data_IF_152192670350
#
_entry.id   IF_152192670350
#
_cell.length_a   1.000
_cell.length_b   1.000
_cell.length_c   1.000
_cell.angle_alpha   90.00
_cell.angle_beta   90.00
_cell.angle_gamma   90.00
#
_symmetry.space_group_name_H-M   'P 1'
#
loop_
_entity.id
_entity.type
_entity.pdbx_description
1 polymer ?
#
# COMPACT_ATOMS: atom_id res chain seq x y z
N UNK A 1 -15.12 28.63 -1.20
CA UNK A 1 -13.86 28.44 -2.21
C UNK A 1 -13.84 26.98 -2.73
N UNK A 2 -13.79 26.90 -4.04
CA UNK A 2 -13.53 25.37 -3.98
C UNK A 2 -11.85 24.93 -3.73
N UNK A 3 -12.33 23.56 -3.69
CA UNK A 3 -10.50 22.75 -3.36
C UNK A 3 -9.86 23.31 -4.46
N UNK A 4 -8.81 23.38 -4.58
CA UNK A 4 -7.84 22.89 -5.36
C UNK A 4 -8.00 22.04 -6.41
N UNK A 5 -7.80 21.96 -7.82
CA UNK A 5 -7.68 20.77 -8.68
C UNK A 5 -6.59 19.87 -8.08
N UNK A 6 -6.42 19.11 -8.12
CA UNK A 6 -5.82 17.85 -7.66
C UNK A 6 -4.78 17.54 -8.81
N UNK A 7 -4.65 17.75 -9.64
CA UNK A 7 -3.14 18.51 -10.85
C UNK A 7 -2.37 19.02 -10.25
N UNK A 8 -3.11 20.59 -9.57
CA UNK A 8 -2.05 21.30 -9.28
C UNK A 8 -1.60 20.95 -8.29
N UNK A 9 -2.16 20.19 -6.81
CA UNK A 9 -1.49 19.46 -5.76
C UNK A 9 -0.06 18.50 -6.10
N UNK A 10 -0.73 17.85 -7.03
CA UNK A 10 0.60 17.18 -7.70
C UNK A 10 1.45 17.62 -8.14
N UNK A 11 1.56 18.41 -8.52
CA UNK A 11 2.84 19.24 -9.57
C UNK A 11 2.99 20.42 -8.12
N UNK A 12 2.76 20.84 -7.08
CA UNK A 12 3.24 21.65 -6.15
C UNK A 12 4.20 20.72 -5.18
N UNK A 13 3.39 19.33 -4.96
CA UNK A 13 4.32 18.06 -3.96
C UNK A 13 5.10 17.61 -4.55
N UNK A 14 5.36 17.92 -5.86
CA UNK A 14 6.28 17.29 -6.71
C UNK A 14 6.65 15.52 -6.95
N UNK A 15 5.83 14.42 -6.38
CA UNK A 15 5.48 13.48 -6.24
C UNK A 15 5.93 12.92 -7.42
N UNK A 16 6.80 11.39 -6.83
CA UNK A 16 7.29 10.54 -8.03
C UNK A 16 6.52 9.25 -8.03
N UNK A 17 5.53 9.43 -6.77
CA UNK A 17 4.68 7.85 -6.83
C UNK A 17 3.86 7.92 -6.19
N UNK A 18 2.56 7.10 -6.29
CA UNK A 18 1.24 6.83 -5.98
C UNK A 18 0.90 5.70 -5.69
N UNK A 19 -0.19 5.59 -4.79
CA UNK A 19 -0.74 4.08 -5.01
C UNK A 19 -2.36 4.83 -5.12
N UNK A 20 -3.27 3.84 -5.26
CA UNK A 20 -4.61 3.71 -5.28
C UNK A 20 -5.09 2.71 -5.23
N UNK A 21 -6.35 2.89 -4.76
CA UNK A 21 -7.30 1.61 -4.45
C UNK A 21 -7.83 1.26 -5.78
N UNK A 22 -8.10 -0.28 -5.99
CA UNK A 22 -8.77 -0.72 -6.91
C UNK A 22 -9.61 -2.09 -6.44
N UNK A 23 -10.77 -1.61 -6.49
CA UNK A 23 -12.25 -2.73 -6.33
C UNK A 23 -12.91 -3.36 -7.04
N UNK A 24 -12.42 -4.17 -8.07
CA UNK A 24 -12.85 -4.60 -9.49
C UNK A 24 -14.63 -5.12 -8.98
N UNK A 25 -14.77 -5.40 -7.97
CA UNK A 25 -16.33 -6.26 -7.51
C UNK A 25 -17.37 -4.86 -7.95
N UNK A 26 -16.86 -3.58 -8.19
CA UNK A 26 -17.64 -2.01 -8.03
C UNK A 26 -18.01 -1.88 -9.51
N UNK A 27 -17.27 -2.88 -10.51
CA UNK A 27 -17.23 -2.44 -11.96
C UNK A 27 -17.56 -3.63 -12.95
N UNK A 28 -17.31 -4.68 -12.05
CA UNK A 28 -16.89 -6.36 -12.96
C UNK A 28 -18.25 -6.87 -12.86
N UNK A 29 -19.11 -7.66 -13.59
CA UNK A 29 -19.96 -8.69 -13.73
C UNK A 29 -20.34 -9.47 -14.21
N UNK A 30 -21.05 -10.72 -14.45
CA UNK A 30 -21.10 -11.91 -15.10
C UNK A 30 -21.89 -11.96 -16.15
N UNK A 31 -22.75 -10.98 -16.19
CA UNK A 31 -23.59 -11.18 -17.17
C UNK A 31 -23.86 -9.24 -17.24
N UNK A 32 -24.29 -8.86 -18.41
CA UNK A 32 -24.60 -7.80 -19.06
C UNK A 32 -25.20 -6.45 -17.70
N UNK A 33 -24.99 -5.53 -16.85
CA UNK A 33 -25.98 -5.23 -15.94
C UNK A 33 -27.06 -3.85 -17.38
N UNK A 34 -26.59 -3.20 -17.64
CA UNK A 34 -27.05 -2.40 -18.56
C UNK A 34 -26.11 -2.62 -20.03
N UNK A 35 -26.24 -1.72 -21.46
CA UNK A 35 -25.79 -1.67 -22.47
C UNK A 35 -24.89 -0.72 -22.47
N UNK A 36 -23.84 -1.15 -23.56
CA UNK A 36 -22.76 -0.80 -23.23
C UNK A 36 -21.28 -0.66 -22.54
N UNK A 37 -21.85 -1.10 -21.52
CA UNK A 37 -20.24 -2.65 -20.95
C UNK A 37 -19.07 -2.80 -22.10
N UNK A 38 -18.39 -2.80 -21.52
CA UNK A 38 -17.07 -3.46 -22.13
C UNK A 38 -16.76 -5.15 -21.89
N UNK A 39 -16.82 -5.83 -23.08
CA UNK A 39 -16.83 -7.03 -23.14
C UNK A 39 -15.38 -7.51 -23.20
N UNK A 40 -14.97 -8.36 -22.09
CA UNK A 40 -13.73 -9.09 -22.04
C UNK A 40 -14.15 -10.65 -22.06
N UNK A 41 -13.53 -11.18 -23.06
CA UNK A 41 -13.00 -12.90 -23.40
C UNK A 41 -11.70 -13.34 -22.32
N UNK A 42 -12.10 -14.03 -21.65
CA UNK A 42 -11.20 -14.74 -20.58
C UNK A 42 -11.32 -16.32 -20.87
N UNK A 43 -10.45 -17.54 -21.69
CA UNK A 43 -10.56 -18.58 -21.20
C UNK A 43 -11.89 -19.25 -21.19
N UNK A 44 -13.03 -18.59 -22.45
CA UNK A 44 -13.94 -19.52 -22.50
C UNK A 44 -15.33 -18.33 -22.17
N UNK A 45 -14.79 -17.61 -21.34
CA UNK A 45 -15.98 -17.19 -20.69
C UNK A 45 -15.93 -15.23 -21.20
N UNK A 46 -16.93 -15.23 -20.64
CA UNK A 46 -17.03 -13.78 -21.09
C UNK A 46 -17.91 -12.68 -20.29
N UNK A 47 -16.84 -11.86 -19.58
CA UNK A 47 -17.26 -11.01 -18.47
C UNK A 47 -17.59 -9.49 -18.70
N UNK A 48 -18.39 -8.87 -18.24
CA UNK A 48 -18.98 -7.28 -18.08
C UNK A 48 -18.02 -6.13 -17.15
N UNK A 49 -17.72 -5.69 -18.20
CA UNK A 49 -16.78 -4.01 -17.14
C UNK A 49 -17.58 -2.72 -17.29
N UNK A 50 -17.97 -1.94 -16.57
CA UNK A 50 -18.63 -0.91 -16.05
C UNK A 50 -17.50 -0.10 -16.85
N UNK A 51 -17.75 0.64 -18.23
CA UNK A 51 -16.90 1.71 -17.96
C UNK A 51 -17.18 3.24 -17.46
N UNK A 52 -18.54 3.50 -17.14
CA UNK A 52 -18.44 4.54 -16.74
C UNK A 52 -18.03 4.72 -15.10
N UNK A 53 -17.91 3.09 -14.59
CA UNK A 53 -17.23 2.98 -12.89
C UNK A 53 -15.57 3.51 -12.80
N UNK A 54 -15.28 3.49 -14.32
CA UNK A 54 -14.25 2.87 -14.31
C UNK A 54 -13.39 5.06 -14.61
N UNK A 55 -14.43 5.30 -15.09
CA UNK A 55 -13.88 7.04 -15.64
C UNK A 55 -12.75 7.48 -14.64
N UNK A 56 -13.68 7.47 -13.33
CA UNK A 56 -12.45 8.35 -12.17
C UNK A 56 -11.38 7.37 -11.98
N UNK A 57 -10.90 6.32 -12.38
CA UNK A 57 -9.74 5.42 -12.04
C UNK A 57 -8.98 5.92 -13.20
N UNK A 58 -9.48 5.82 -14.31
CA UNK A 58 -9.01 6.54 -15.65
C UNK A 58 -8.72 7.57 -15.74
N UNK A 59 -9.18 8.69 -15.14
CA UNK A 59 -8.72 10.09 -15.12
C UNK A 59 -7.84 10.48 -14.00
N UNK A 60 -8.03 9.18 -12.97
CA UNK A 60 -6.42 9.99 -11.78
C UNK A 60 -5.25 9.01 -13.04
N UNK A 61 -4.96 7.81 -13.39
CA UNK A 61 -4.20 7.47 -14.06
C UNK A 61 -3.66 7.91 -15.32
N UNK A 62 -4.36 8.83 -15.95
CA UNK A 62 -3.79 9.44 -17.12
C UNK A 62 -3.38 10.71 -16.23
N UNK A 63 -3.75 11.66 -14.80
CA UNK A 63 -2.77 12.64 -14.64
C UNK A 63 -1.68 12.46 -13.92
N UNK A 64 -1.71 10.75 -13.46
CA UNK A 64 -0.67 10.60 -13.45
C UNK A 64 0.89 9.98 -13.72
N UNK A 65 0.12 9.48 -15.37
CA UNK A 65 0.76 9.34 -16.46
C UNK A 65 1.86 10.37 -16.89
N UNK A 66 0.63 11.38 -17.25
CA UNK A 66 1.22 13.11 -17.56
C UNK A 66 2.16 13.36 -17.24
N UNK A 67 2.24 12.77 -15.69
CA UNK A 67 3.50 13.49 -14.64
C UNK A 67 4.51 12.40 -14.73
N UNK A 68 4.62 11.12 -15.64
CA UNK A 68 5.49 10.48 -15.01
C UNK A 68 5.17 9.92 -13.69
N UNK A 69 4.56 9.96 -12.87
CA UNK A 69 4.06 9.31 -11.59
C UNK A 69 4.07 7.91 -11.71
N UNK A 70 4.79 7.05 -10.48
CA UNK A 70 4.65 5.67 -10.58
C UNK A 70 3.91 5.53 -10.20
N UNK A 71 2.72 4.78 -10.36
CA UNK A 71 1.75 4.24 -9.71
C UNK A 71 1.33 2.85 -9.44
N UNK A 72 1.07 2.16 -8.13
CA UNK A 72 0.76 1.08 -7.56
C UNK A 72 -0.20 0.76 -6.83
N UNK A 73 -0.81 0.06 -7.65
CA UNK A 73 -2.84 0.12 -7.22
C UNK A 73 -2.83 -0.99 -6.32
N UNK A 74 -3.42 -1.03 -5.50
CA UNK A 74 -3.47 -2.03 -4.19
C UNK A 74 -4.88 -2.58 -4.84
N UNK A 75 -4.79 -3.88 -5.50
CA UNK A 75 -5.90 -4.75 -6.01
C UNK A 75 -7.04 -5.06 -4.83
N UNK A 76 -8.22 -4.92 -4.26
CA UNK A 76 -9.04 -5.11 -2.95
C UNK A 76 -10.14 -6.28 -3.77
N UNK A 77 -10.23 -7.11 -3.13
CA UNK A 77 -11.47 -7.97 -2.97
C UNK A 77 -12.79 -7.66 -2.14
N UNK A 78 -13.44 -7.04 -2.61
CA UNK A 78 -14.26 -6.26 -1.40
C UNK A 78 -15.61 -7.87 -0.81
N UNK A 79 -16.21 -7.68 0.12
CA UNK A 79 -16.84 -8.85 0.72
C UNK A 79 -18.17 -8.74 -0.57
N UNK A 80 -18.64 -10.70 -0.85
CA UNK A 80 -19.59 -10.10 -1.24
C UNK A 80 -20.91 -9.62 -1.37
N UNK A 81 -21.29 -8.90 -0.22
CA UNK A 81 -22.28 -8.28 0.02
C UNK A 81 -22.05 -6.93 -0.20
N UNK A 82 -20.85 -6.37 -0.73
CA UNK A 82 -20.78 -5.29 -1.27
C UNK A 82 -20.62 -4.96 -2.46
N UNK A 83 -20.19 -6.29 -3.41
CA UNK A 83 -20.12 -6.30 -4.80
C UNK A 83 -21.32 -6.24 -5.56
N UNK A 84 -21.26 -5.08 -6.71
CA UNK A 84 -22.30 -4.77 -7.80
C UNK A 84 -23.13 -6.08 -8.42
N UNK A 85 -22.21 -7.05 -8.41
CA UNK A 85 -22.60 -8.57 -9.26
C UNK A 85 -22.80 -9.14 -7.86
N UNK A 86 -24.29 -9.63 -7.70
CA UNK A 86 -23.89 -10.46 -6.24
C UNK A 86 -23.86 -11.73 -6.46
N UNK A 87 -23.46 -12.39 -7.38
CA UNK A 87 -22.99 -13.48 -7.66
C UNK A 87 -21.82 -13.83 -8.55
N UNK A 88 -21.30 -12.69 -8.76
CA UNK A 88 -19.56 -12.49 -8.62
C UNK A 88 -18.97 -11.78 -7.85
N UNK A 89 -19.57 -11.90 -6.66
CA UNK A 89 -19.29 -11.30 -5.39
C UNK A 89 -19.30 -12.68 -4.58
N UNK A 90 -20.34 -13.46 -4.90
CA UNK A 90 -20.17 -14.86 -4.09
C UNK A 90 -19.64 -15.83 -4.51
N UNK A 91 -19.07 -15.62 -6.01
CA UNK A 91 -18.52 -16.26 -6.42
C UNK A 91 -16.71 -16.32 -5.95
N UNK A 92 -16.31 -14.91 -5.72
CA UNK A 92 -15.11 -14.58 -5.87
C UNK A 92 -14.77 -14.27 -4.19
N UNK A 93 -15.75 -13.72 -3.54
CA UNK A 93 -15.27 -14.03 -1.82
C UNK A 93 -14.69 -15.86 -1.30
N UNK A 94 -13.80 -15.73 -0.31
CA UNK A 94 -13.26 -17.24 0.08
C UNK A 94 -14.40 -17.98 0.80
N UNK A 95 -14.23 -18.71 0.28
CA UNK A 95 -15.82 -19.59 1.25
C UNK A 95 -15.58 -19.30 2.42
N UNK A 96 -14.67 -19.46 3.65
CA UNK A 96 -14.73 -19.21 4.36
C UNK A 96 -14.65 -17.90 5.37
N UNK A 97 -14.52 -16.85 4.67
CA UNK A 97 -14.99 -15.55 5.07
C UNK A 97 -15.78 -15.18 5.87
N UNK A 98 -15.44 -14.47 7.06
CA UNK A 98 -16.15 -14.45 8.71
C UNK A 98 -16.85 -13.02 8.50
N UNK A 99 -15.64 -11.83 8.35
CA UNK A 99 -15.67 -10.51 8.33
C UNK A 99 -14.29 -10.25 8.14
N UNK A 100 -14.27 -8.60 8.34
CA UNK A 100 -13.28 -8.05 7.76
C UNK A 100 -13.88 -7.20 6.34
N UNK A 101 -12.51 -6.16 6.43
CA UNK A 101 -12.97 -5.16 5.17
C UNK A 101 -12.90 -5.46 3.51
N UNK A 102 -12.18 -6.67 3.73
CA UNK A 102 -11.43 -7.19 2.29
C UNK A 102 -11.88 -8.68 2.29
N UNK A 103 -11.98 -9.46 1.49
CA UNK A 103 -12.11 -11.36 1.37
C UNK A 103 -10.46 -11.60 0.72
N UNK A 104 -10.17 -12.52 1.14
CA UNK A 104 -9.27 -13.24 0.43
C UNK A 104 -9.88 -13.85 -1.51
N UNK A 105 -9.05 -13.45 -2.30
CA UNK A 105 -10.00 -14.30 -3.28
C UNK A 105 -9.91 -15.56 -2.90
N UNK A 106 -11.62 -16.18 -3.73
CA UNK A 106 -11.44 -17.69 -3.87
C UNK A 106 -10.57 -18.40 -5.21
N UNK A 107 -9.93 -19.14 -4.41
CA UNK A 107 -9.06 -19.89 -4.75
C UNK A 107 -8.97 -21.23 -4.83
N UNK A 108 -10.34 -21.98 -4.65
CA UNK A 108 -10.50 -23.48 -4.18
C UNK A 108 -11.46 -23.92 -5.64
N UNK A 109 -11.84 -23.14 -6.03
CA UNK A 109 -12.71 -23.78 -7.30
C UNK A 109 -12.19 -22.80 -8.74
N UNK A 110 -11.99 -23.88 -9.98
CA UNK A 110 -11.51 -23.26 -10.79
C UNK A 110 -12.56 -21.90 -11.85
N UNK A 111 -13.87 -22.19 -11.31
CA UNK A 111 -14.60 -20.85 -11.65
C UNK A 111 -13.94 -19.45 -11.34
N UNK A 112 -14.25 -19.52 -10.04
CA UNK A 112 -13.61 -18.30 -8.84
C UNK A 112 -12.27 -17.46 -9.56
N UNK A 113 -11.33 -18.75 -9.43
CA UNK A 113 -9.84 -18.44 -9.97
C UNK A 113 -9.96 -18.02 -11.51
N UNK A 114 -10.75 -18.36 -12.62
CA UNK A 114 -11.12 -17.90 -13.97
C UNK A 114 -11.39 -16.47 -13.84
N UNK A 115 -12.41 -16.27 -13.55
CA UNK A 115 -13.33 -15.28 -12.69
C UNK A 115 -11.81 -13.73 -12.21
N UNK A 116 -11.48 -14.04 -11.16
CA UNK A 116 -10.06 -13.54 -10.74
C UNK A 116 -8.77 -13.42 -11.46
N UNK A 117 -8.81 -14.07 -12.56
CA UNK A 117 -8.02 -13.64 -13.56
C UNK A 117 -8.24 -13.13 -14.65
N UNK A 118 -9.65 -13.41 -15.33
CA UNK A 118 -10.19 -12.23 -16.15
C UNK A 118 -10.22 -11.09 -15.62
N UNK A 119 -10.15 -10.45 -14.44
CA UNK A 119 -10.23 -9.08 -13.81
C UNK A 119 -9.09 -8.78 -13.34
N UNK A 120 -7.78 -9.55 -13.15
CA UNK A 120 -6.50 -9.02 -13.55
C UNK A 120 -6.32 -8.88 -14.84
N UNK A 121 -6.61 -9.87 -15.75
CA UNK A 121 -6.12 -8.96 -17.43
C UNK A 121 -6.68 -8.06 -18.18
N UNK A 122 -8.17 -7.98 -17.43
CA UNK A 122 -9.08 -7.11 -17.86
C UNK A 122 -8.00 -5.41 -17.56
N UNK A 123 -7.59 -5.85 -16.36
CA UNK A 123 -6.62 -4.56 -15.85
C UNK A 123 -5.77 -4.44 -16.08
N UNK A 124 -4.95 -5.43 -16.45
CA UNK A 124 -3.79 -5.18 -17.06
C UNK A 124 -3.46 -4.66 -18.99
N UNK A 125 -4.63 -5.53 -19.38
CA UNK A 125 -4.77 -4.98 -20.84
C UNK A 125 -5.20 -3.89 -21.06
N UNK A 126 -5.67 -2.88 -19.64
CA UNK A 126 -6.35 -1.02 -20.36
C UNK A 126 -4.97 -0.72 -19.76
N UNK A 127 -4.11 -1.38 -18.45
CA UNK A 127 -3.54 0.38 -17.66
C UNK A 127 -1.86 -0.42 -18.22
N UNK A 128 -1.84 -1.37 -18.93
CA UNK A 128 -0.27 -1.85 -18.97
C UNK A 128 -0.12 -1.73 -20.58
N UNK A 129 -0.53 -0.51 -21.16
CA UNK A 129 -0.63 -0.71 -22.82
C UNK A 129 0.62 1.03 -22.63
N UNK A 130 1.51 0.67 -24.18
CA UNK A 130 2.72 1.50 -24.14
C UNK A 130 2.08 3.13 -25.02
N UNK A 131 0.27 3.09 -25.15
CA UNK A 131 0.13 4.38 -25.41
C UNK A 131 -0.34 5.24 -24.32
N UNK A 132 -0.54 4.40 -23.08
CA UNK A 132 -1.23 5.31 -22.00
C UNK A 132 -2.79 5.97 -22.06
N UNK A 133 -3.55 5.11 -22.85
CA UNK A 133 -4.48 5.84 -23.53
C UNK A 133 -5.81 5.54 -22.61
N UNK A 134 -5.82 5.01 -21.29
CA UNK A 134 -6.19 4.86 -19.96
C UNK A 134 -5.28 5.49 -19.07
N UNK A 135 -4.44 5.88 -18.67
CA UNK A 135 -3.05 5.86 -17.95
C UNK A 135 -2.29 5.07 -17.59
N UNK A 136 -1.97 4.53 -16.26
CA UNK A 136 -0.32 3.60 -16.32
C UNK A 136 -0.67 3.13 -15.44
N UNK A 137 -0.57 1.49 -14.76
CA UNK A 137 -0.37 0.52 -13.94
C UNK A 137 1.00 0.35 -13.66
N UNK A 138 1.83 0.73 -12.73
CA UNK A 138 3.23 0.34 -12.83
C UNK A 138 3.40 -1.06 -12.38
N UNK A 139 2.68 -1.05 -11.03
CA UNK A 139 3.20 -1.93 -10.12
C UNK A 139 2.03 -2.08 -9.43
N UNK A 140 2.13 -3.38 -8.81
CA UNK A 140 0.48 -4.01 -8.03
C UNK A 140 0.77 -4.45 -6.63
N UNK A 141 0.08 -4.07 -5.95
CA UNK A 141 -0.16 -4.65 -4.17
C UNK A 141 -1.45 -5.28 -4.48
N UNK A 142 -0.66 -6.56 -3.83
CA UNK A 142 -1.89 -8.05 -3.85
C UNK A 142 -2.36 -7.64 -2.44
N UNK A 143 -3.96 -7.43 -2.35
CA UNK A 143 -4.47 -6.98 -1.02
C UNK A 143 -3.90 -6.61 -0.66
N UNK A 144 -4.62 -6.14 0.98
CA UNK A 144 -3.84 -5.11 1.83
C UNK A 144 -4.11 -5.50 3.24
N UNK A 145 -3.16 -5.17 3.52
CA UNK A 145 -2.23 -5.23 5.07
C UNK A 145 -2.87 -7.24 5.54
N UNK A 146 -2.21 -8.03 4.99
CA UNK A 146 -2.65 -9.90 4.65
C UNK A 146 -2.24 -9.89 6.14
N UNK A 147 -1.37 -9.75 7.17
CA UNK A 147 -1.00 -9.99 8.03
C UNK A 147 -2.08 -10.10 9.11
N UNK A 148 -2.89 -8.82 8.98
CA UNK A 148 -4.29 -8.69 9.59
C UNK A 148 -5.20 -9.39 9.07
N UNK A 149 -5.54 -11.01 8.69
CA UNK A 149 -6.42 -11.95 8.14
C UNK A 149 -7.78 -11.87 8.76
N UNK A 150 -8.07 -11.42 10.21
CA UNK A 150 -9.07 -11.66 10.34
C UNK A 150 -9.87 -9.76 10.37
N UNK A 151 -9.05 -8.72 10.10
CA UNK A 151 -9.87 -7.40 10.17
C UNK A 151 -9.15 -6.51 8.87
N UNK A 152 -8.66 -7.14 7.65
CA UNK A 152 -8.33 -6.86 6.61
C UNK A 152 -8.98 -7.72 5.49
N UNK A 153 -7.74 -8.85 5.17
CA UNK A 153 -7.82 -9.81 4.23
C UNK A 153 -8.54 -11.41 4.96
N UNK A 154 -9.61 -11.53 5.02
CA UNK A 154 -10.23 -12.49 6.15
C UNK A 154 -10.67 -13.63 4.68
N UNK A 155 -9.72 -14.69 5.50
CA UNK A 155 -10.47 -16.00 5.22
C UNK A 155 -10.57 -16.93 5.79
N UNK A 156 -11.14 -16.26 6.84
CA UNK A 156 -11.68 -16.68 8.44
C UNK A 156 -11.04 -16.95 9.48
N UNK A 157 -11.62 -16.98 10.74
CA UNK A 157 -10.83 -16.56 12.07
C UNK A 157 -9.92 -17.48 13.08
N UNK A 158 -9.63 -18.17 11.92
CA UNK A 158 -8.76 -19.27 12.91
C UNK A 158 -7.66 -20.18 11.92
N UNK A 159 -7.00 -19.91 10.59
CA UNK A 159 -6.34 -19.98 9.77
C UNK A 159 -5.37 -20.29 9.98
N UNK A 160 -4.56 -20.99 10.11
CA UNK A 160 -3.41 -21.95 10.10
C UNK A 160 -2.24 -20.80 9.16
N UNK A 161 -1.39 -20.05 9.88
CA UNK A 161 -0.56 -19.10 8.86
C UNK A 161 -0.14 -19.82 7.78
N UNK A 162 -0.11 -21.00 7.64
CA UNK A 162 0.76 -21.66 6.45
C UNK A 162 -0.15 -21.82 5.64
N UNK A 163 -1.71 -22.25 6.11
CA UNK A 163 -2.81 -22.36 5.07
C UNK A 163 -3.04 -21.16 4.43
N UNK A 164 -3.31 -20.13 5.23
CA UNK A 164 -3.44 -18.56 4.87
C UNK A 164 -2.30 -17.93 3.88
N UNK A 165 -1.02 -18.18 4.45
CA UNK A 165 -0.38 -17.64 3.45
C UNK A 165 0.14 -18.52 2.12
N UNK A 166 -0.15 -19.85 2.13
CA UNK A 166 -0.62 -20.78 0.65
C UNK A 166 -1.46 -19.64 -0.47
N UNK A 167 -2.40 -19.68 0.27
CA UNK A 167 -4.08 -18.97 -0.52
C UNK A 167 -3.15 -17.75 -0.77
N UNK A 168 -2.90 -17.03 -0.39
CA UNK A 168 -2.01 -15.70 -0.68
C UNK A 168 -1.36 -15.20 -1.70
N UNK A 169 -0.24 -16.76 -1.87
CA UNK A 169 0.97 -16.65 -2.77
C UNK A 169 0.19 -17.33 -3.78
N UNK A 170 -0.32 -18.34 -3.89
CA UNK A 170 -1.16 -18.24 -5.00
C UNK A 170 -2.38 -17.00 -6.21
N UNK A 171 -2.76 -15.92 -4.85
CA UNK A 171 -3.09 -14.99 -5.83
C UNK A 171 -2.25 -14.39 -6.57
N UNK A 172 -1.49 -14.35 -5.76
CA UNK A 172 0.20 -13.16 -5.86
C UNK A 172 0.76 -13.59 -7.17
N UNK A 173 1.10 -15.18 -7.39
CA UNK A 173 1.42 -15.52 -8.20
C UNK A 173 0.66 -15.66 -9.79
N UNK A 174 -0.93 -15.75 -9.55
CA UNK A 174 -1.52 -15.60 -10.44
C UNK A 174 -1.16 -13.93 -10.86
N UNK A 175 -1.48 -13.34 -10.15
CA UNK A 175 -1.33 -11.79 -10.49
C UNK A 175 -0.15 -11.67 -11.33
N UNK A 176 0.85 -12.04 -10.86
CA UNK A 176 2.12 -11.44 -11.70
C UNK A 176 2.43 -12.76 -13.24
N UNK A 177 1.70 -13.49 -12.92
CA UNK A 177 1.70 -14.61 -14.21
C UNK A 177 0.86 -14.06 -15.45
N UNK A 178 -0.04 -13.03 -15.28
CA UNK A 178 -1.27 -12.49 -16.37
C UNK A 178 -0.33 -11.12 -16.57
N UNK A 179 -0.06 -10.38 -15.51
CA UNK A 179 -0.07 -8.73 -15.66
C UNK A 179 1.58 -9.17 -16.49
N UNK A 180 2.36 -9.82 -15.97
CA UNK A 180 3.62 -10.05 -16.87
C UNK A 180 3.49 -9.81 -18.09
N UNK A 181 2.42 -10.29 -18.75
CA UNK A 181 2.28 -10.92 -20.59
C UNK A 181 2.33 -9.11 -20.99
N UNK A 182 1.62 -8.35 -20.47
CA UNK A 182 1.12 -6.82 -20.59
C UNK A 182 2.44 -5.93 -20.35
N UNK A 183 3.08 -6.02 -19.21
CA UNK A 183 4.36 -5.54 -18.85
C UNK A 183 5.46 -6.06 -17.99
N UNK A 184 6.69 -6.84 -18.61
CA UNK A 184 7.51 -7.56 -17.99
C UNK A 184 8.39 -6.81 -17.10
N UNK A 185 8.16 -5.48 -16.45
CA UNK A 185 9.05 -4.64 -15.48
C UNK A 185 7.95 -4.47 -14.63
N UNK A 186 6.69 -5.02 -14.58
CA UNK A 186 5.95 -4.75 -12.94
C UNK A 186 6.13 -5.46 -11.96
N UNK A 187 6.17 -5.19 -10.82
CA UNK A 187 6.57 -5.54 -9.73
C UNK A 187 5.14 -5.99 -8.89
N UNK A 188 5.38 -6.83 -7.88
CA UNK A 188 3.94 -7.94 -7.57
C UNK A 188 4.20 -7.03 -5.81
N UNK A 189 3.98 -6.71 -5.38
CA UNK A 189 3.90 -6.35 -3.81
C UNK A 189 3.07 -7.50 -2.74
N UNK A 190 3.65 -7.61 -1.73
CA UNK A 190 3.13 -8.65 -0.51
C UNK A 190 2.88 -7.55 0.76
N UNK A 191 1.50 -6.98 0.50
CA UNK A 191 0.88 -5.74 1.67
C UNK A 191 0.95 -6.64 3.35
N UNK A 192 1.95 -5.66 4.06
CA UNK A 192 2.03 -6.06 5.20
C UNK A 192 1.59 -4.43 6.54
N UNK A 193 1.45 -4.69 7.68
CA UNK A 193 1.71 -3.71 8.51
C UNK A 193 2.50 -3.42 9.05
N UNK A 194 2.99 -2.91 10.16
CA UNK A 194 4.24 -3.07 10.93
C UNK A 194 4.09 -4.26 12.02
N UNK A 195 3.44 -5.45 11.84
CA UNK A 195 4.06 -5.92 13.35
C UNK A 195 4.61 -6.97 13.31
N UNK A 196 5.98 -6.65 12.79
CA UNK A 196 7.19 -7.96 12.18
C UNK A 196 7.12 -9.00 13.36
N UNK A 197 7.67 -8.91 14.64
CA UNK A 197 7.78 -10.52 15.05
C UNK A 197 6.79 -10.50 16.48
N UNK A 198 5.62 -9.85 16.14
CA UNK A 198 4.67 -9.71 16.81
C UNK A 198 3.46 -9.24 16.36
N UNK A 199 2.28 -10.28 16.44
CA UNK A 199 0.86 -9.75 15.63
C UNK A 199 0.44 -8.81 16.69
N UNK A 200 -0.17 -7.30 16.11
CA UNK A 200 -0.87 -6.31 16.84
C UNK A 200 -2.09 -6.65 17.58
N UNK A 201 -2.75 -7.74 16.76
CA UNK A 201 -3.98 -8.02 17.25
C UNK A 201 -4.01 -9.47 17.36
N UNK A 202 -5.62 -10.26 18.33
CA UNK A 202 -5.85 -11.31 18.08
C UNK A 202 -6.12 -11.87 16.87
N UNK A 203 -5.80 -12.86 16.32
CA UNK A 203 -6.09 -13.60 15.09
C UNK A 203 -5.19 -12.75 14.30
N UNK A 204 -4.51 -11.60 13.90
CA UNK A 204 -3.39 -11.52 13.37
C UNK A 204 -1.91 -12.41 13.30
N UNK A 205 -1.05 -12.46 11.68
CA UNK A 205 -0.17 -13.22 11.93
C UNK A 205 1.37 -12.39 12.18
N UNK A 206 2.57 -12.59 12.65
CA UNK A 206 3.80 -12.44 12.68
C UNK A 206 4.10 -12.25 11.15
N UNK A 207 4.10 -10.57 10.49
CA UNK A 207 5.06 -10.24 9.24
C UNK A 207 5.73 -11.02 8.92
N UNK A 208 7.01 -10.79 9.84
CA UNK A 208 8.32 -12.14 9.56
C UNK A 208 7.68 -13.33 9.10
N UNK A 209 7.03 -13.76 9.95
CA UNK A 209 6.63 -15.26 9.49
C UNK A 209 6.49 -15.43 8.58
N UNK A 210 5.34 -14.67 7.76
CA UNK A 210 4.56 -14.89 6.73
C UNK A 210 5.15 -14.15 5.27
N UNK A 211 6.23 -13.25 5.77
CA UNK A 211 7.43 -13.29 4.85
C UNK A 211 7.92 -14.23 4.52
N UNK A 212 8.84 -14.92 5.20
CA UNK A 212 9.57 -16.54 5.61
C UNK A 212 8.56 -17.01 4.74
N UNK A 213 7.56 -17.57 5.10
CA UNK A 213 6.77 -18.67 4.19
C UNK A 213 6.30 -18.31 2.78
N UNK A 214 5.77 -17.01 2.44
CA UNK A 214 5.84 -16.29 1.13
C UNK A 214 7.59 -16.75 0.41
N UNK A 215 8.18 -16.94 0.66
CA UNK A 215 9.75 -17.23 0.33
C UNK A 215 9.79 -18.36 -0.38
N UNK A 216 9.38 -18.90 1.11
CA UNK A 216 9.41 -20.77 1.09
C UNK A 216 8.32 -21.35 0.05
N UNK A 217 7.21 -20.86 -0.16
CA UNK A 217 6.27 -21.27 -1.41
C UNK A 217 6.67 -20.68 -2.70
N UNK A 218 7.34 -19.47 -2.61
CA UNK A 218 7.97 -19.33 -3.86
C UNK A 218 8.92 -20.10 -4.14
N UNK A 219 9.57 -20.26 -3.99
CA UNK A 219 11.25 -21.01 -4.17
C UNK A 219 10.53 -22.67 -4.15
N UNK A 220 9.84 -23.37 -3.91
CA UNK A 220 9.39 -24.42 -3.92
C UNK A 220 8.72 -24.72 -5.10
N UNK A 221 7.95 -23.40 -5.78
CA UNK A 221 6.63 -24.07 -6.41
C UNK A 221 7.28 -22.90 -7.77
N UNK A 222 8.72 -22.36 -8.05
CA UNK A 222 9.18 -21.65 -8.95
C UNK A 222 9.24 -19.89 -8.53
N UNK A 223 10.20 -19.15 -8.22
CA UNK A 223 10.97 -18.19 -7.15
C UNK A 223 10.44 -17.31 -9.01
N UNK A 224 9.62 -16.13 -7.86
CA UNK A 224 8.64 -15.01 -8.85
C UNK A 224 9.01 -13.57 -8.15
N UNK A 225 9.34 -12.70 -8.88
CA UNK A 225 9.62 -11.08 -8.37
C UNK A 225 8.18 -10.35 -7.65
N UNK A 226 8.44 -10.89 -6.57
CA UNK A 226 7.62 -10.22 -5.58
C UNK A 226 8.22 -9.11 -4.62
N UNK A 227 7.75 -8.27 -4.15
CA UNK A 227 8.39 -7.30 -3.63
C UNK A 227 7.46 -7.11 -2.21
N UNK A 228 7.52 -6.34 -0.81
CA UNK A 228 7.29 -5.67 -0.15
C UNK A 228 6.39 -4.17 -0.09
N UNK A 229 5.47 -4.21 0.15
CA UNK A 229 4.71 -3.10 0.52
C UNK A 229 4.13 -3.01 2.32
N UNK A 230 5.14 -2.01 2.64
CA UNK A 230 5.10 -2.18 4.12
C UNK A 230 4.17 -0.96 4.62
N UNK A 231 3.44 -1.04 5.73
CA UNK A 231 2.71 -0.24 5.91
C UNK A 231 3.63 0.28 7.85
N UNK A 232 4.71 1.12 7.43
CA UNK A 232 5.36 1.47 8.88
C UNK A 232 5.08 2.47 9.63
N UNK A 233 3.78 2.14 9.75
CA UNK A 233 2.77 3.44 10.83
C UNK A 233 3.28 2.99 12.24
N UNK A 234 3.90 4.43 13.17
CA UNK A 234 4.08 4.45 14.45
C UNK A 234 3.45 3.03 15.14
N UNK A 235 3.89 2.91 16.24
CA UNK A 235 3.87 1.39 16.92
C UNK A 235 2.42 1.79 17.92
N UNK A 236 2.12 3.35 18.30
CA UNK A 236 0.79 3.73 18.42
C UNK A 236 0.46 4.82 17.20
N UNK A 237 -0.38 4.43 16.53
CA UNK A 237 -0.50 5.22 15.26
C UNK A 237 -1.18 6.93 15.80
N UNK A 238 -1.68 6.93 17.15
CA UNK A 238 -1.91 7.99 17.41
C UNK A 238 -0.84 9.28 18.18
N UNK A 239 0.41 8.48 18.04
CA UNK A 239 1.80 9.54 18.70
C UNK A 239 2.64 9.78 17.70
N UNK A 240 2.93 10.79 16.79
CA UNK A 240 3.62 10.70 15.71
C UNK A 240 5.05 10.83 16.59
N UNK A 241 5.50 11.09 17.88
CA UNK A 241 7.08 10.84 18.32
C UNK A 241 7.48 9.62 18.02
N UNK A 242 7.50 9.05 16.91
CA UNK A 242 8.33 7.30 16.45
C UNK A 242 9.75 7.18 16.72
N UNK A 243 10.03 8.40 17.30
CA UNK A 243 11.99 8.25 17.67
C UNK A 243 12.05 7.93 18.70
N UNK A 244 10.95 7.84 19.93
CA UNK A 244 10.10 7.34 21.18
C UNK A 244 9.88 5.79 21.60
N UNK A 245 9.52 5.18 20.37
CA UNK A 245 9.14 3.63 20.57
C UNK A 245 9.99 3.15 21.18
N UNK A 246 9.48 2.07 21.96
CA UNK A 246 10.08 1.30 23.02
C UNK A 246 10.34 0.16 22.26
N UNK A 247 9.31 -0.94 21.32
CA UNK A 247 9.08 -1.85 21.19
C UNK A 247 9.63 -1.52 19.43
N UNK A 248 9.57 -0.92 18.68
CA UNK A 248 10.49 -0.78 17.69
C UNK A 248 12.15 -0.91 18.12
N UNK A 249 12.68 -1.60 18.10
CA UNK A 249 13.90 -2.12 18.41
C UNK A 249 14.80 -2.19 16.96
N UNK A 250 16.03 -2.46 16.98
CA UNK A 250 17.22 -2.63 16.02
C UNK A 250 17.66 -3.93 15.78
N UNK A 251 16.40 -5.00 16.50
CA UNK A 251 17.44 -6.45 16.21
C UNK A 251 16.21 -6.91 14.81
N UNK A 252 16.97 -7.49 14.18
CA UNK A 252 15.87 -8.07 13.34
C UNK A 252 14.51 -9.05 13.74
N UNK A 253 14.78 -9.33 15.53
CA UNK A 253 13.19 -9.76 15.96
C UNK A 253 12.60 -9.09 16.66
N UNK A 254 12.64 -7.86 16.25
CA UNK A 254 11.82 -6.46 16.84
C UNK A 254 10.65 -7.06 16.98
N UNK A 255 9.55 -6.49 17.57
CA UNK A 255 8.00 -6.60 17.85
C UNK A 255 7.17 -5.83 16.69
N UNK A 256 8.14 -4.72 16.12
CA UNK A 256 7.51 -3.56 15.17
C UNK A 256 8.41 -3.24 14.36
N UNK A 257 8.07 -3.28 13.19
CA UNK A 257 8.96 -2.26 12.27
C UNK A 257 8.27 -1.21 11.81
N UNK A 258 8.99 0.47 12.10
CA UNK A 258 8.00 1.24 12.47
C UNK A 258 9.13 2.28 11.68
N UNK A 259 8.85 3.68 11.47
CA UNK A 259 9.90 4.69 10.57
C UNK A 259 10.95 4.96 11.57
N UNK A 260 10.57 4.57 13.16
CA UNK A 260 11.94 4.34 13.86
C UNK A 260 13.17 3.40 13.54
N UNK A 261 12.77 2.13 13.03
CA UNK A 261 13.81 1.25 13.15
C UNK A 261 13.70 0.11 11.02
N UNK A 262 13.99 1.09 10.00
CA UNK A 262 13.34 0.77 9.08
C UNK A 262 14.95 -0.17 8.56
N UNK A 263 15.64 0.17 9.41
CA UNK A 263 16.97 -0.72 9.17
C UNK A 263 16.86 -2.37 9.43
N UNK A 264 15.12 -2.51 10.19
CA UNK A 264 15.08 -3.60 9.95
C UNK A 264 15.23 -4.50 8.53
N UNK A 265 13.88 -3.79 8.08
CA UNK A 265 13.44 -4.10 6.41
C UNK A 265 14.38 -3.67 5.48
N UNK A 266 15.74 -2.85 5.62
CA UNK A 266 16.70 -2.71 4.95
C UNK A 266 17.78 -3.84 4.62
N UNK A 267 18.12 -3.93 6.04
CA UNK A 267 18.71 -5.49 6.52
C UNK A 267 18.35 -6.60 5.89
N UNK A 268 16.82 -6.90 5.67
CA UNK A 268 16.30 -8.07 5.59
C UNK A 268 15.93 -7.71 4.01
N UNK A 269 15.96 -6.89 3.09
CA UNK A 269 16.12 -6.75 1.64
C UNK A 269 17.36 -7.22 0.95
N UNK A 270 18.60 -6.46 1.65
CA UNK A 270 19.97 -7.16 1.78
C UNK A 270 20.48 -8.13 1.60
N UNK A 271 19.60 -8.96 2.81
CA UNK A 271 19.88 -10.77 3.04
C UNK A 271 20.26 -11.71 1.92
N UNK A 272 21.33 -11.92 1.47
CA UNK A 272 21.16 -12.79 0.74
C UNK A 272 20.26 -13.64 0.22
N UNK A 273 19.75 -14.87 1.42
CA UNK A 273 18.52 -15.48 1.32
C UNK A 273 17.16 -14.85 0.78
N UNK A 274 16.99 -13.55 0.58
CA UNK A 274 15.96 -12.77 0.36
C UNK A 274 15.79 -12.59 -0.64
N UNK A 275 16.88 -12.09 -1.74
CA UNK A 275 16.94 -12.13 -2.61
C UNK A 275 16.01 -13.11 -3.33
N UNK A 276 15.44 -12.45 -4.83
CA UNK A 276 15.01 -13.19 -5.43
C UNK A 276 16.16 -13.87 -6.46
N UNK A 277 15.46 -15.02 -6.84
CA UNK A 277 16.92 -16.01 -7.78
C UNK A 277 18.08 -15.99 -6.72
N UNK A 278 18.52 -15.91 -5.63
CA UNK A 278 19.57 -15.50 -4.97
C UNK A 278 20.58 -14.11 -5.58
N UNK A 279 19.76 -13.28 -6.41
CA UNK A 279 21.03 -12.23 -6.92
C UNK A 279 20.43 -10.57 -6.59
N UNK A 280 19.09 -11.05 -6.84
CA UNK A 280 18.52 -9.38 -7.03
C UNK A 280 17.73 -9.52 -6.21
N UNK A 281 17.79 -8.01 -5.47
CA UNK A 281 17.14 -7.17 -4.20
C UNK A 281 15.89 -7.53 -4.41
N UNK A 282 14.71 -7.62 -3.69
CA UNK A 282 13.58 -7.65 -3.65
C UNK A 282 12.68 -5.89 -3.07
N UNK A 283 12.45 -5.03 -3.99
CA UNK A 283 11.99 -3.75 -3.50
C UNK A 283 10.73 -4.13 -2.55
N UNK A 284 11.61 -2.90 -1.66
CA UNK A 284 10.57 -2.38 -0.29
C UNK A 284 10.05 -0.79 -0.38
N UNK A 285 8.28 -1.11 -0.54
CA UNK A 285 8.03 0.39 -0.38
C UNK A 285 7.44 0.85 1.01
N UNK A 286 7.21 1.64 1.75
CA UNK A 286 6.24 2.26 2.43
C UNK A 286 5.07 2.80 1.64
N UNK A 287 4.26 1.55 1.59
CA UNK A 287 3.30 1.78 0.65
C UNK A 287 1.78 2.77 1.24
N UNK A 288 2.06 2.77 2.62
CA UNK A 288 0.77 3.86 3.62
C UNK A 288 2.32 3.72 4.43
N UNK A 289 2.18 5.14 4.60
CA UNK A 289 3.10 6.03 6.05
C UNK A 289 2.82 7.21 6.39
N UNK A 290 2.36 7.43 7.87
CA UNK A 290 2.16 8.54 7.94
C UNK A 290 2.37 8.59 9.57
N UNK A 291 2.32 10.02 10.29
CA UNK A 291 2.37 10.38 11.47
C UNK A 291 1.13 11.13 12.00
N UNK A 292 0.81 10.90 12.75
CA UNK A 292 -0.42 11.71 13.39
C UNK A 292 -0.53 13.14 13.93
N UNK A 293 -1.42 13.78 13.89
CA UNK A 293 -1.57 15.33 14.42
C UNK A 293 -2.52 15.17 15.69
N UNK A 294 -2.48 14.89 16.97
CA UNK A 294 -3.62 14.37 17.53
C UNK A 294 -4.62 15.31 17.98
N UNK A 295 -4.27 16.39 17.65
CA UNK A 295 -4.95 17.62 17.22
C UNK A 295 -4.30 18.58 16.05
N UNK A 296 -5.22 19.82 16.10
CA UNK A 296 -4.88 20.98 15.11
C UNK A 296 -3.48 21.96 15.84
N UNK A 297 -3.39 21.63 17.07
CA UNK A 297 -2.45 22.87 17.64
C UNK A 297 -1.39 22.62 17.46
N UNK A 298 -0.51 23.62 17.11
CA UNK A 298 0.97 23.84 16.55
C UNK A 298 1.71 22.77 17.57
N UNK A 299 1.94 23.02 18.70
CA UNK A 299 2.55 21.46 18.93
C UNK A 299 2.30 20.15 18.21
N UNK A 300 1.24 19.57 17.89
CA UNK A 300 0.88 18.36 17.48
C UNK A 300 1.43 17.97 16.33
N UNK A 301 0.85 19.44 15.41
CA UNK A 301 1.01 19.89 13.79
C UNK A 301 2.63 19.41 14.20
N UNK A 302 3.69 20.12 14.83
CA UNK A 302 4.82 20.14 14.96
C UNK A 302 5.68 19.11 14.87
N UNK A 303 4.83 18.45 16.46
CA UNK A 303 5.22 16.78 15.94
C UNK A 303 5.21 15.65 15.38
N UNK A 304 4.18 16.17 14.37
CA UNK A 304 3.73 15.42 12.99
C UNK A 304 4.83 15.76 11.51
N UNK A 305 5.05 16.76 11.55
CA UNK A 305 5.83 16.98 11.02
C UNK A 305 7.38 16.37 11.41
N UNK A 306 7.91 16.45 13.04
CA UNK A 306 8.97 15.91 13.08
C UNK A 306 9.36 14.26 12.95
N UNK A 307 8.27 13.63 13.01
CA UNK A 307 7.93 12.29 13.09
C UNK A 307 8.52 12.15 11.06
N UNK A 308 7.65 12.83 10.34
CA UNK A 308 8.15 13.00 8.97
C UNK A 308 9.36 12.90 8.71
N UNK A 309 10.06 13.92 9.47
CA UNK A 309 11.17 14.32 8.93
C UNK A 309 12.18 13.22 9.33
N UNK A 310 11.92 12.92 10.89
CA UNK A 310 12.69 11.29 11.37
C UNK A 310 12.91 10.49 10.36
N UNK A 311 12.16 10.23 9.74
CA UNK A 311 11.33 8.91 8.87
C UNK A 311 11.74 9.12 7.29
N UNK A 312 11.66 10.56 7.15
CA UNK A 312 12.44 10.06 5.40
C UNK A 312 13.93 10.23 5.79
N UNK A 313 14.38 11.30 6.84
CA UNK A 313 16.08 10.99 6.72
C UNK A 313 16.66 9.51 7.01
N UNK A 314 15.66 8.86 7.41
CA UNK A 314 16.31 7.07 7.44
C UNK A 314 15.74 6.73 6.23
N UNK A 315 14.66 6.36 5.29
CA UNK A 315 14.58 6.08 3.97
C UNK A 315 15.56 6.89 3.25
N UNK A 316 16.11 8.11 3.12
CA UNK A 316 17.23 8.72 2.24
C UNK A 316 18.31 7.97 2.13
N UNK A 317 18.66 7.43 3.91
CA UNK A 317 19.57 6.86 3.94
C UNK A 317 19.98 5.40 4.07
N UNK A 318 18.89 4.30 3.82
CA UNK A 318 19.08 3.29 3.67
C UNK A 318 18.94 2.59 2.26
N UNK A 319 19.45 1.96 2.24
CA UNK A 319 19.89 0.98 0.39
C UNK A 319 18.69 0.44 0.33
N UNK A 320 18.01 -0.19 1.18
CA UNK A 320 16.89 -1.45 0.98
C UNK A 320 15.56 -1.30 1.22
N UNK A 321 15.53 0.28 0.86
CA UNK A 321 13.75 1.40 0.86
C UNK A 321 14.22 1.84 -0.08
N UNK A 322 13.05 1.47 -1.43
CA UNK A 322 12.74 2.02 -2.53
C UNK A 322 11.74 3.61 -2.69
N UNK A 323 11.14 3.97 -1.44
CA UNK A 323 9.88 5.16 -1.27
C UNK A 323 9.07 4.91 -0.47
N UNK A 324 8.30 5.93 -0.31
CA UNK A 324 7.27 6.19 0.76
C UNK A 324 5.93 6.59 -0.22
N UNK A 325 4.73 6.02 0.54
CA UNK A 325 3.29 6.68 -0.17
C UNK A 325 2.90 7.29 1.25
N UNK A 326 2.48 9.05 1.26
CA UNK A 326 2.15 9.75 2.28
C UNK A 326 0.39 9.16 2.15
N UNK A 327 0.26 8.36 3.55
CA UNK A 327 -1.20 8.23 4.11
C UNK A 327 -2.01 9.51 4.82
N UNK A 328 -2.07 10.53 4.20
CA UNK A 328 -3.70 10.77 3.26
C UNK A 328 -3.04 11.93 2.50
N UNK A 329 -4.05 12.39 1.54
CA UNK A 329 -4.30 13.76 1.30
C UNK A 329 -5.32 14.72 2.34
N UNK A 330 -6.17 14.29 2.72
CA UNK A 330 -7.01 14.85 3.90
C UNK A 330 -7.04 14.09 4.89
N UNK A 331 -7.57 14.88 6.46
CA UNK A 331 -7.90 14.23 7.97
C UNK A 331 -9.05 13.58 7.33
N UNK A 332 -9.89 12.46 7.54
CA UNK A 332 -10.93 12.26 7.25
C UNK A 332 -12.04 11.90 8.67
N UNK A 333 -12.68 12.25 8.14
CA UNK A 333 -13.32 12.01 9.83
C UNK A 333 -13.91 10.60 10.09
N UNK A 334 -14.08 9.64 8.99
CA UNK A 334 -14.57 8.51 9.14
C UNK A 334 -13.27 7.70 9.82
N UNK A 335 -11.76 8.33 10.08
CA UNK A 335 -10.71 7.66 10.50
C UNK A 335 -10.85 7.86 12.51
N UNK A 336 -11.77 8.18 13.17
CA UNK A 336 -12.10 8.32 14.51
C UNK A 336 -11.41 9.78 14.47
N UNK A 337 -10.12 9.65 15.28
CA UNK A 337 -9.45 10.95 15.71
C UNK A 337 -8.20 11.30 15.20
N UNK A 338 -7.63 10.55 14.10
CA UNK A 338 -7.01 10.17 13.09
C UNK A 338 -6.65 11.35 12.32
N UNK A 339 -5.83 12.15 12.09
CA UNK A 339 -5.28 13.50 11.73
C UNK A 339 -3.79 13.24 11.33
N UNK A 340 -3.70 12.24 10.17
CA UNK A 340 -2.39 11.82 9.39
C UNK A 340 -2.19 12.86 7.95
N UNK A 341 -3.33 12.65 7.64
CA UNK A 341 -3.54 13.90 6.07
C UNK A 341 -2.62 15.12 5.89
N UNK A 342 -2.09 15.27 5.07
CA UNK A 342 -1.66 16.18 4.34
C UNK A 342 -2.22 17.77 4.71
N UNK A 343 -3.85 17.36 4.54
CA UNK A 343 -4.72 18.75 4.94
C UNK A 343 -5.48 18.37 5.52
N UNK A 344 -6.25 19.31 6.58
CA UNK A 344 -7.13 19.30 7.19
C UNK A 344 -8.57 18.79 6.55
N UNK A 345 -9.78 18.21 7.31
CA UNK A 345 -10.99 17.55 6.51
C UNK A 345 -11.95 18.69 5.87
N UNK A 346 -11.75 18.05 4.76
CA UNK A 346 -12.50 18.98 3.73
C UNK A 346 -14.37 19.36 4.53
N UNK A 347 -14.92 18.93 5.55
CA UNK A 347 -15.92 19.66 6.73
C UNK A 347 -14.72 20.07 8.08
N UNK A 348 -13.79 20.30 8.41
CA UNK A 348 -13.33 21.17 9.29
C UNK A 348 -14.09 22.80 9.21
N UNK A 349 -14.46 23.33 10.20
CA UNK A 349 -15.16 24.46 10.62
C UNK A 349 -14.17 25.45 10.44
N UNK A 350 -13.03 25.40 10.56
CA UNK A 350 -12.13 26.60 10.95
C UNK A 350 -11.41 26.62 9.54
N UNK A 351 -11.22 25.89 8.98
CA UNK A 351 -9.90 25.47 7.43
C UNK A 351 -9.92 24.01 7.11
N UNK A 352 -11.23 24.45 6.20
CA UNK A 352 -11.74 23.20 5.35
C UNK A 352 -10.94 22.48 4.22
N UNK A 353 -10.31 21.62 4.67
CA UNK A 353 -9.47 21.16 3.84
C UNK A 353 -8.25 21.88 3.47
N UNK A 354 -7.47 22.94 4.55
CA UNK A 354 -6.40 23.77 4.36
C UNK A 354 -5.44 22.78 4.75
N UNK A 355 -4.24 23.32 4.13
CA UNK A 355 -3.06 22.68 4.26
C UNK A 355 -2.19 23.29 5.48
N UNK A 356 -1.38 21.77 5.95
CA UNK A 356 -1.39 21.60 7.54
C UNK A 356 0.18 21.84 7.49
N UNK A 357 0.84 22.21 7.83
CA UNK A 357 2.48 22.75 7.94
C UNK A 357 3.37 21.03 7.54
N UNK A 358 2.82 20.29 7.64
CA UNK A 358 2.91 18.58 6.87
C UNK A 358 3.27 18.91 5.57
N UNK A 359 2.07 19.25 4.83
CA UNK A 359 2.16 20.04 3.73
C UNK A 359 3.87 20.47 3.26
N UNK A 360 4.28 21.47 3.69
CA UNK A 360 5.50 21.99 3.60
C UNK A 360 6.76 21.61 3.52
N UNK A 361 6.96 20.68 4.97
CA UNK A 361 7.70 19.56 5.27
C UNK A 361 7.92 18.50 4.29
N UNK A 362 6.69 17.82 3.69
CA UNK A 362 6.43 17.14 3.03
C UNK A 362 7.11 17.58 1.18
N UNK A 363 6.30 18.38 1.28
CA UNK A 363 6.73 19.19 -0.23
C UNK A 363 8.69 19.51 -0.66
N UNK A 364 9.03 19.78 0.89
CA UNK A 364 10.29 20.48 0.57
C UNK A 364 11.81 18.86 0.75
N UNK A 365 10.97 17.75 0.65
CA UNK A 365 11.49 16.64 1.66
C UNK A 365 12.50 16.38 0.13
N UNK A 366 13.86 15.84 0.13
CA UNK A 366 14.44 15.27 -1.33
C UNK A 366 14.57 16.68 -2.21
N UNK A 367 14.55 17.90 -1.38
CA UNK A 367 14.78 19.20 -2.14
C UNK A 367 16.14 19.67 -1.86
N UNK A 368 16.68 20.75 -2.36
CA UNK A 368 17.56 21.94 -1.95
C UNK A 368 17.34 22.88 -0.91
N UNK A 369 15.78 22.46 -0.36
CA UNK A 369 15.23 23.43 1.08
C UNK A 369 15.01 22.15 2.40
N UNK A 370 15.51 20.75 1.88
CA UNK A 370 15.14 20.10 3.10
C UNK A 370 16.02 20.32 4.21
N UNK A 371 16.97 20.55 3.96
CA UNK A 371 17.81 20.99 5.03
C UNK A 371 17.39 21.96 6.14
N UNK A 372 16.96 23.33 5.61
CA UNK A 372 16.17 24.19 6.22
C UNK A 372 14.84 24.16 6.33
N UNK A 373 14.20 23.10 6.36
CA UNK A 373 12.65 22.80 6.02
C UNK A 373 12.63 21.80 8.02
N UNK A 374 13.89 20.71 7.71
CA UNK A 374 13.58 20.16 8.50
C UNK A 374 14.47 20.04 9.73
N UNK A 375 16.00 21.24 9.86
CA UNK A 375 16.28 21.78 10.64
C UNK A 375 15.68 22.28 12.40
N UNK A 376 14.37 22.86 12.08
CA UNK A 376 13.49 22.95 13.53
C UNK A 376 13.22 21.36 13.87
N UNK A 377 13.24 20.50 13.36
CA UNK A 377 12.41 19.47 13.90
C UNK A 377 13.73 18.82 14.70
N UNK A 378 15.24 19.16 14.49
CA UNK A 378 15.92 18.66 15.49
C UNK A 378 16.19 19.05 16.98
N UNK A 379 15.50 20.41 17.39
CA UNK A 379 15.38 20.09 18.66
C UNK A 379 13.89 19.36 19.09
N UNK A 380 12.95 19.07 18.56
CA UNK A 380 11.94 18.51 18.94
C UNK A 380 12.27 17.26 19.17
N UNK A 381 12.59 16.41 18.10
CA UNK A 381 13.70 14.86 18.56
C UNK A 381 14.59 14.42 19.64
N UNK A 382 15.07 15.71 20.18
CA UNK A 382 16.35 15.75 20.88
C UNK A 382 17.97 15.37 20.53
N UNK A 383 17.67 15.74 19.06
CA UNK A 383 19.25 15.12 18.42
C UNK A 383 20.35 16.46 17.64
N UNK A 384 21.46 16.55 17.66
CA UNK A 384 21.99 17.67 17.74
C UNK A 384 22.42 17.71 16.01
N UNK A 385 22.07 16.67 15.44
CA UNK A 385 21.73 16.81 13.64
C UNK A 385 21.51 15.67 13.02
N UNK A 386 21.25 15.41 11.89
CA UNK A 386 20.78 14.03 11.33
C UNK A 386 21.42 12.98 10.97
N UNK A 387 22.81 13.31 10.82
CA UNK A 387 23.83 12.59 10.55
C UNK A 387 24.02 11.47 11.43
N UNK A 388 23.18 11.52 13.01
CA UNK A 388 23.24 10.78 13.88
C UNK A 388 22.17 9.18 13.53
N UNK A 389 21.20 9.25 12.69
CA UNK A 389 20.22 8.71 12.04
C UNK A 389 20.92 7.41 11.19
N UNK A 390 22.17 7.80 10.18
CA UNK A 390 22.99 7.55 9.36
C UNK A 390 23.03 6.25 9.86
N UNK A 391 23.23 4.93 8.65
CA UNK A 391 23.52 3.74 8.74
C UNK A 391 24.81 3.88 9.35
N UNK A 392 25.62 3.31 10.86
CA UNK A 392 27.13 2.90 10.76
C UNK A 392 27.25 1.85 9.81
N UNK A 393 28.60 2.57 9.09
CA UNK A 393 29.11 1.57 8.01
C UNK A 393 29.77 0.39 8.80
N UNK A 394 29.36 -0.29 8.36
CA UNK A 394 30.23 -1.80 8.85
C UNK A 394 31.64 -1.85 8.27
#
# INVERSE_FOLDING_TARGET
AGLEPVSALLDDLGITSATVNVSPLQFMYLSPAKAGMVEHAYCGETYYFDSEKLDALDATLRETAARDITVAVILLVDPAAEARDAELGALLQHPDYTRGTYTMPNMTTPKAVRAYAAMIDFLAQRYCREDDAYGRIAHWIVHNEVDGGVDWTNMGDDKLITTYTNAYVKSMRLCASIVRQYDANAEFFASFSHSWSRASNPGWYPVRDMVGLLGDFSRAEGDFRWALACHSYPETISDPCTWREPNATFAMNTPFVTLKNLEVLSKWALTPANLFRGTTRRSVWLSEAGTNSPTYAEADLRNQCAGFAYGWEKIAALPGIDGIQWHNWFDHRNEGTLRIGLRRDPGDAEAPGGKKPIWETYRDAGTDREEEAFAPFLSVIGIPDWNILQPVAD
#
